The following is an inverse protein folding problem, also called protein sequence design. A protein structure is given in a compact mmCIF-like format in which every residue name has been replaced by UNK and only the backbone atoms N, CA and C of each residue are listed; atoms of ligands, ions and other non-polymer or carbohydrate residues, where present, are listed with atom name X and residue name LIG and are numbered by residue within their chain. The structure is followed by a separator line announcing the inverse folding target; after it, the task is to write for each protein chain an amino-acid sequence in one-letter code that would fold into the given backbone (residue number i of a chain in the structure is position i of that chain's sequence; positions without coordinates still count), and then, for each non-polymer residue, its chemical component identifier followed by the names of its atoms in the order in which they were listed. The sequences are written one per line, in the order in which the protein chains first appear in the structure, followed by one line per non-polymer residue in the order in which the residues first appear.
data_IF_042942715462
#
_entry.id   IF_042942715462
#
_cell.length_a   1.000
_cell.length_b   1.000
_cell.length_c   1.000
_cell.angle_alpha   90.00
_cell.angle_beta   90.00
_cell.angle_gamma   90.00
#
_symmetry.space_group_name_H-M   'P 1'
#
loop_
_entity.id
_entity.type
_entity.pdbx_description
1 polymer ?
#
# COMPACT_ATOMS: atom_id res chain seq x y z
N UNK A 1 -1.77 54.35 -9.17
CA UNK A 1 -2.55 54.03 -9.82
C UNK A 1 -2.19 52.37 -10.76
N UNK A 2 -2.21 51.35 -9.94
CA UNK A 2 -1.87 50.31 -10.34
C UNK A 2 -2.56 49.85 -12.11
N UNK A 3 -2.04 49.42 -13.45
CA UNK A 3 -2.32 48.93 -14.76
C UNK A 3 -2.82 47.96 -14.09
N UNK A 4 -4.23 47.42 -14.26
CA UNK A 4 -4.15 45.84 -14.71
C UNK A 4 -3.93 45.48 -16.06
N UNK A 5 -2.98 45.01 -16.38
CA UNK A 5 -3.05 43.93 -17.61
C UNK A 5 -3.78 43.10 -17.70
N UNK A 6 -5.16 43.42 -18.95
CA UNK A 6 -5.79 42.31 -18.84
C UNK A 6 -4.96 41.22 -19.92
N UNK A 7 -5.09 40.20 -19.54
CA UNK A 7 -4.18 38.92 -20.33
C UNK A 7 -5.41 38.70 -21.03
N UNK A 8 -5.37 39.13 -22.28
CA UNK A 8 -6.47 38.19 -23.54
C UNK A 8 -6.58 36.48 -23.21
N UNK A 9 -7.38 35.65 -23.74
CA UNK A 9 -7.79 34.60 -23.99
C UNK A 9 -6.23 34.08 -24.59
N UNK A 10 -6.01 34.38 -25.42
CA UNK A 10 -5.32 34.09 -26.72
C UNK A 10 -3.59 34.53 -26.32
N UNK A 11 -3.22 34.77 -25.50
CA UNK A 11 -2.12 35.56 -24.46
C UNK A 11 -2.17 34.40 -23.48
N UNK A 12 -3.08 33.91 -23.01
CA UNK A 12 -2.96 33.04 -22.25
C UNK A 12 -2.73 31.35 -22.71
N UNK A 13 -3.21 31.33 -23.83
CA UNK A 13 -3.04 30.15 -24.37
C UNK A 13 -1.73 30.09 -25.11
N UNK A 14 -1.30 31.21 -25.60
CA UNK A 14 0.42 31.03 -25.87
C UNK A 14 1.33 30.90 -25.15
N UNK A 15 1.23 31.52 -23.61
CA UNK A 15 2.08 31.04 -22.33
C UNK A 15 2.31 30.16 -22.30
N UNK A 16 0.64 29.07 -22.08
CA UNK A 16 0.62 27.35 -21.66
C UNK A 16 1.42 27.11 -22.90
N UNK A 17 1.05 27.04 -23.81
CA UNK A 17 1.71 26.20 -25.55
C UNK A 17 3.39 26.64 -25.25
N UNK A 18 3.92 27.10 -25.04
CA UNK A 18 5.50 27.44 -24.62
C UNK A 18 5.70 27.15 -23.43
N UNK A 19 5.07 26.89 -22.32
CA UNK A 19 5.75 25.73 -21.41
C UNK A 19 5.67 24.32 -21.39
N UNK A 20 4.55 23.78 -22.45
CA UNK A 20 4.09 22.97 -22.36
C UNK A 20 5.00 21.34 -23.30
N UNK A 21 6.50 22.40 -24.06
CA UNK A 21 6.81 21.56 -24.61
C UNK A 21 8.21 20.86 -23.74
N UNK A 22 8.43 21.00 -22.53
CA UNK A 22 9.93 20.77 -22.01
C UNK A 22 9.31 19.38 -20.99
N UNK A 23 8.68 19.57 -20.20
CA UNK A 23 8.46 18.26 -19.15
C UNK A 23 6.97 17.59 -19.40
N UNK A 24 7.18 16.18 -19.90
CA UNK A 24 6.02 15.47 -19.75
C UNK A 24 7.57 14.25 -19.65
N UNK A 25 8.06 14.29 -18.27
CA UNK A 25 8.26 13.45 -17.64
C UNK A 25 8.03 12.02 -17.63
N UNK A 26 7.74 10.92 -18.83
CA UNK A 26 7.00 9.98 -18.13
C UNK A 26 7.31 9.36 -17.18
N UNK A 27 6.54 9.32 -16.18
CA UNK A 27 6.57 8.73 -14.64
C UNK A 27 5.22 7.53 -15.01
N UNK A 28 5.55 7.24 -16.01
CA UNK A 28 4.83 5.59 -16.45
C UNK A 28 5.85 4.67 -16.12
N UNK A 29 5.89 3.89 -15.30
CA UNK A 29 6.42 2.41 -14.46
C UNK A 29 5.06 1.43 -14.68
N UNK A 30 5.83 0.02 -14.98
CA UNK A 30 4.93 -1.19 -15.69
C UNK A 30 4.87 -1.54 -13.59
N UNK A 31 3.70 -2.26 -13.36
CA UNK A 31 3.21 -2.92 -12.51
C UNK A 31 4.33 -4.10 -12.06
N UNK A 32 5.03 -4.43 -11.08
CA UNK A 32 5.73 -5.85 -11.48
C UNK A 32 5.11 -6.90 -11.89
N UNK A 33 3.84 -7.56 -11.53
CA UNK A 33 3.32 -8.47 -11.83
C UNK A 33 2.38 -8.65 -13.58
N UNK A 34 1.92 -7.68 -12.76
CA UNK A 34 0.86 -6.99 -14.24
C UNK A 34 0.72 -6.56 -15.39
N UNK A 35 2.43 -5.89 -15.86
CA UNK A 35 2.98 -5.20 -16.67
C UNK A 35 1.92 -3.98 -16.97
N UNK A 36 1.12 -3.58 -16.36
CA UNK A 36 0.25 -2.41 -16.55
C UNK A 36 1.20 -1.38 -16.79
N UNK A 37 0.40 -0.39 -17.17
CA UNK A 37 1.56 1.38 -16.96
C UNK A 37 0.92 1.61 -15.40
N UNK A 38 1.16 2.26 -14.75
CA UNK A 38 1.01 3.21 -14.12
C UNK A 38 1.83 4.54 -13.56
N UNK A 39 0.54 5.17 -13.79
CA UNK A 39 1.01 6.72 -13.36
C UNK A 39 1.34 7.12 -12.08
N UNK A 40 3.06 7.25 -11.95
CA UNK A 40 3.26 7.29 -10.16
C UNK A 40 3.27 8.93 -10.38
N UNK A 41 2.26 9.48 -9.34
CA UNK A 41 2.29 10.77 -8.95
C UNK A 41 3.22 10.90 -7.77
N UNK A 42 3.78 10.13 -6.69
CA UNK A 42 4.15 10.35 -5.91
C UNK A 42 5.48 9.29 -5.65
N UNK A 43 6.42 10.13 -4.94
CA UNK A 43 7.28 8.55 -5.02
C UNK A 43 7.39 7.55 -3.77
N UNK A 44 7.51 6.77 -3.72
CA UNK A 44 6.85 5.44 -3.26
C UNK A 44 7.93 5.50 -1.86
N UNK A 45 8.99 6.00 -1.62
CA UNK A 45 9.39 6.81 -0.08
C UNK A 45 8.39 7.69 0.51
N UNK A 46 7.53 8.59 -0.04
CA UNK A 46 6.29 9.16 0.12
C UNK A 46 5.21 8.72 1.00
N UNK A 47 5.14 7.43 -0.06
CA UNK A 47 3.63 6.82 -0.03
C UNK A 47 3.77 5.48 1.48
N UNK A 48 5.04 5.10 1.20
CA UNK A 48 5.25 3.98 2.68
C UNK A 48 5.41 4.99 3.77
N UNK A 49 5.76 6.01 4.12
CA UNK A 49 5.91 7.17 4.88
C UNK A 49 4.49 7.87 5.36
N UNK A 50 3.70 8.06 4.74
CA UNK A 50 2.45 8.12 4.46
C UNK A 50 1.56 6.88 5.16
N UNK A 51 1.64 5.80 4.96
CA UNK A 51 1.34 4.09 5.19
C UNK A 51 1.72 4.07 6.11
N UNK A 52 2.69 4.04 6.78
CA UNK A 52 3.37 4.25 8.37
C UNK A 52 2.88 5.06 9.35
N UNK A 53 2.99 6.61 8.99
CA UNK A 53 2.01 6.99 9.97
C UNK A 53 0.76 6.99 9.83
N UNK A 54 -0.30 6.11 9.18
CA UNK A 54 -1.33 6.37 9.24
C UNK A 54 -1.55 5.07 10.20
N UNK A 55 -0.60 3.70 9.90
CA UNK A 55 -0.80 2.20 10.89
C UNK A 55 -0.43 2.58 12.48
N UNK A 56 0.42 3.71 12.36
CA UNK A 56 0.84 4.47 14.06
C UNK A 56 -0.76 4.53 14.43
N UNK A 57 -1.51 5.26 13.74
CA UNK A 57 -2.33 5.89 13.99
C UNK A 57 -3.65 5.10 14.13
N UNK A 58 -3.55 4.05 13.65
CA UNK A 58 -4.46 2.84 13.85
C UNK A 58 -4.15 2.35 14.99
N UNK A 59 -2.98 1.65 15.52
CA UNK A 59 -2.25 1.06 16.58
C UNK A 59 -2.43 2.09 17.13
N UNK A 60 -2.27 3.35 17.30
CA UNK A 60 -3.04 4.39 18.75
C UNK A 60 -3.98 4.20 18.97
N UNK A 61 -4.89 4.04 18.13
CA UNK A 61 -6.63 4.55 18.01
C UNK A 61 -7.65 3.44 18.50
N UNK A 62 -7.52 2.57 18.17
CA UNK A 62 -7.64 0.92 18.42
C UNK A 62 -7.06 0.10 19.25
N UNK A 63 -7.97 -0.82 20.07
CA UNK A 63 -7.80 -1.68 21.01
C UNK A 63 -6.69 -3.26 20.07
N UNK A 64 -5.47 -3.32 20.88
CA UNK A 64 -4.54 -4.62 20.13
C UNK A 64 -4.99 -5.55 21.15
N UNK A 65 -4.92 -7.14 20.76
CA UNK A 65 -5.17 -7.68 20.70
C UNK A 65 -4.26 -8.74 22.18
N UNK A 66 -4.35 -8.76 23.04
CA UNK A 66 -3.60 -9.31 24.33
C UNK A 66 -3.23 -10.92 24.02
N UNK A 67 -3.68 -11.88 22.47
CA UNK A 67 -3.67 -13.16 22.43
C UNK A 67 -2.41 -13.29 21.92
N UNK A 68 -1.44 -13.41 22.06
CA UNK A 68 0.08 -13.67 21.95
C UNK A 68 0.24 -15.10 20.50
N UNK A 69 -0.54 -16.10 20.63
CA UNK A 69 -0.42 -17.02 20.20
C UNK A 69 -0.97 -16.63 19.06
N UNK A 70 -2.12 -15.90 18.49
CA UNK A 70 -3.05 -15.57 17.70
C UNK A 70 -1.75 -15.14 17.06
N UNK A 71 -1.14 -13.32 17.75
CA UNK A 71 -0.25 -12.83 17.18
C UNK A 71 1.00 -13.49 16.18
N UNK A 72 1.50 -13.97 17.11
CA UNK A 72 2.62 -15.35 16.83
C UNK A 72 2.02 -16.33 15.31
N UNK A 73 1.18 -16.65 15.09
CA UNK A 73 0.67 -17.33 14.36
C UNK A 73 0.37 -16.40 13.06
N UNK A 74 0.17 -15.13 13.46
CA UNK A 74 -0.30 -14.53 11.84
C UNK A 74 1.18 -14.14 11.53
N UNK A 75 2.00 -13.69 12.49
CA UNK A 75 3.29 -13.22 12.14
C UNK A 75 4.02 -14.22 11.41
N UNK A 76 3.77 -15.91 11.53
CA UNK A 76 4.41 -16.48 11.07
C UNK A 76 4.22 -16.92 9.62
N UNK A 77 2.60 -16.99 9.41
CA UNK A 77 2.02 -16.99 8.30
C UNK A 77 2.16 -15.68 7.33
N UNK A 78 2.56 -14.50 8.18
CA UNK A 78 2.74 -13.57 7.08
C UNK A 78 4.14 -13.62 6.58
N UNK A 79 5.19 -14.07 7.26
CA UNK A 79 6.96 -14.28 7.03
C UNK A 79 7.45 -15.24 6.38
N UNK A 80 6.32 -16.34 5.97
CA UNK A 80 6.44 -17.29 4.88
C UNK A 80 5.49 -17.26 3.61
N UNK A 81 4.14 -16.24 3.45
CA UNK A 81 4.26 -15.45 2.23
C UNK A 81 5.10 -14.31 1.53
N UNK A 82 5.99 -13.52 2.64
CA UNK A 82 6.94 -12.90 2.50
C UNK A 82 8.12 -13.66 1.75
N UNK A 83 8.62 -14.70 2.60
CA UNK A 83 9.66 -15.87 1.82
C UNK A 83 8.80 -15.93 0.49
N UNK A 84 8.02 -16.50 0.31
CA UNK A 84 7.50 -16.78 -1.00
C UNK A 84 7.35 -15.55 -2.09
N UNK A 85 7.06 -14.02 -1.66
CA UNK A 85 7.42 -13.04 -2.43
C UNK A 85 8.63 -13.23 -3.27
N UNK A 86 9.79 -13.22 -2.33
CA UNK A 86 10.55 -12.80 -2.34
C UNK A 86 11.43 -14.32 -3.66
N UNK A 87 11.24 -15.91 -3.03
CA UNK A 87 11.99 -16.64 -3.92
C UNK A 87 11.19 -16.55 -5.07
N UNK A 88 9.82 -15.73 -5.32
CA UNK A 88 9.24 -16.06 -6.79
C UNK A 88 9.90 -15.01 -7.16
N UNK A 89 10.15 -13.59 -6.94
CA UNK A 89 11.33 -12.80 -7.66
C UNK A 89 12.48 -13.01 -8.22
N UNK A 90 12.86 -13.78 -7.38
CA UNK A 90 14.13 -14.64 -7.64
C UNK A 90 14.29 -15.31 -8.90
N UNK A 91 13.59 -16.15 -9.11
CA UNK A 91 13.10 -17.15 -9.49
C UNK A 91 12.86 -16.50 -11.32
N UNK A 92 11.97 -15.83 -11.09
CA UNK A 92 11.98 -14.92 -12.36
C UNK A 92 12.90 -13.99 -12.86
N UNK A 93 14.15 -13.47 -12.01
CA UNK A 93 15.44 -12.57 -12.06
C UNK A 93 15.11 -11.41 -12.30
N UNK A 94 13.82 -11.14 -11.31
CA UNK A 94 13.03 -9.96 -11.18
C UNK A 94 13.41 -9.18 -10.00
N UNK A 95 13.85 -8.00 -9.91
CA UNK A 95 13.55 -7.26 -8.80
C UNK A 95 13.02 -7.02 -7.67
N UNK A 96 12.58 -7.68 -6.39
CA UNK A 96 12.13 -7.71 -5.33
C UNK A 96 11.43 -6.18 -5.03
N UNK A 97 10.16 -6.11 -5.48
CA UNK A 97 9.88 -4.78 -5.13
C UNK A 97 9.37 -4.38 -3.62
N UNK A 98 9.36 -5.72 -2.64
CA UNK A 98 9.01 -5.35 -1.37
C UNK A 98 10.73 -5.40 -0.42
N UNK A 99 11.56 -5.50 -1.40
CA UNK A 99 13.01 -5.42 -0.25
C UNK A 99 13.26 -4.46 0.19
N UNK A 100 12.77 -3.15 0.60
CA UNK A 100 12.52 -2.19 1.39
C UNK A 100 11.74 -2.14 2.20
N UNK A 101 11.08 -2.84 2.45
CA UNK A 101 9.28 -3.41 3.16
C UNK A 101 9.46 -3.28 4.78
N UNK A 102 9.31 -2.55 5.85
CA UNK A 102 9.70 -3.11 7.11
C UNK A 102 8.06 -3.59 7.70
N UNK A 103 7.96 -5.00 7.39
CA UNK A 103 7.28 -5.94 7.64
C UNK A 103 6.72 -5.90 8.83
N UNK A 104 5.78 -5.43 9.78
CA UNK A 104 5.10 -5.31 11.10
C UNK A 104 3.28 -5.62 10.54
N UNK A 105 3.23 -6.60 12.16
CA UNK A 105 1.93 -6.95 12.23
C UNK A 105 1.13 -6.41 13.42
N UNK A 106 0.22 -6.13 13.83
CA UNK A 106 -0.74 -6.23 14.39
C UNK A 106 -2.29 -6.86 14.44
N UNK A 107 -2.67 -7.17 15.57
CA UNK A 107 -3.86 -7.73 15.48
C UNK A 107 -4.81 -7.06 16.53
N UNK A 108 -5.74 -6.49 15.66
CA UNK A 108 -6.80 -5.87 16.65
C UNK A 108 -8.36 -6.15 16.74
N UNK A 109 -7.72 -6.13 18.35
CA UNK A 109 -9.06 -6.67 19.25
C UNK A 109 -10.34 -5.76 18.86
N UNK A 110 -11.32 -6.37 17.64
CA UNK A 110 -12.99 -6.35 17.33
C UNK A 110 -13.12 -7.03 16.22
N UNK A 111 -14.11 -8.16 16.88
CA UNK A 111 -14.88 -8.93 16.33
C UNK A 111 -15.93 -8.71 15.64
N UNK A 112 -16.43 -7.62 15.35
CA UNK A 112 -17.34 -6.96 14.45
C UNK A 112 -16.98 -6.77 13.04
N UNK A 113 -15.75 -6.40 12.72
CA UNK A 113 -14.80 -6.22 11.84
C UNK A 113 -14.36 -7.57 11.19
N UNK A 114 -14.70 -8.15 9.99
CA UNK A 114 -14.13 -9.11 9.12
C UNK A 114 -13.30 -8.96 8.42
N UNK A 115 -12.04 -7.64 8.64
CA UNK A 115 -11.34 -7.42 7.84
C UNK A 115 -9.49 -8.01 8.14
N UNK A 116 -8.89 -7.91 7.49
CA UNK A 116 -7.29 -7.51 6.74
C UNK A 116 -7.07 -6.73 5.92
N UNK A 117 -5.59 -6.04 6.08
CA UNK A 117 -4.75 -5.54 5.07
C UNK A 117 -3.84 -4.86 5.21
N UNK A 118 -3.15 -4.78 4.31
CA UNK A 118 -1.48 -4.29 4.27
C UNK A 118 -1.64 -3.13 3.36
N UNK A 119 -0.46 -2.68 4.17
CA UNK A 119 -0.40 -1.00 3.21
C UNK A 119 0.96 -1.02 2.97
N UNK A 120 1.09 -0.34 1.84
CA UNK A 120 2.73 0.03 0.90
C UNK A 120 3.81 -0.26 2.52
N UNK A 121 4.86 -0.62 2.54
CA UNK A 121 6.01 -0.24 3.54
C UNK A 121 6.01 -1.89 4.43
N UNK A 122 4.33 -2.34 3.73
CA UNK A 122 4.64 -4.12 4.92
C UNK A 122 4.23 -3.85 6.24
N UNK A 123 3.33 -2.95 6.41
CA UNK A 123 2.19 -2.56 7.65
C UNK A 123 0.94 -3.68 7.34
N UNK A 124 0.80 -4.08 8.25
CA UNK A 124 -0.33 -5.51 8.51
C UNK A 124 -1.07 -5.47 9.46
N UNK A 125 -2.40 -5.07 9.53
CA UNK A 125 -3.17 -5.87 10.28
C UNK A 125 -4.54 -6.48 9.95
N UNK A 126 -4.29 -7.26 11.45
CA UNK A 126 -5.34 -8.49 11.16
C UNK A 126 -6.91 -8.02 12.30
N UNK A 127 -8.33 -8.11 11.84
CA UNK A 127 -9.08 -7.93 13.21
C UNK A 127 -9.20 -9.11 13.40
N UNK A 128 -9.42 -9.50 15.05
CA UNK A 128 -9.58 -10.80 15.57
C UNK A 128 -11.05 -10.88 15.03
N UNK A 129 -11.87 -10.84 14.40
CA UNK A 129 -13.08 -10.79 13.55
C UNK A 129 -13.27 -12.15 12.22
N UNK A 130 -12.09 -11.15 11.85
CA UNK A 130 -11.92 -12.12 10.40
C UNK A 130 -11.01 -13.68 10.96
N UNK A 131 -10.47 -13.91 12.07
CA UNK A 131 -10.26 -15.44 12.55
C UNK A 131 -11.42 -16.11 12.27
N UNK A 132 -12.83 -15.91 12.44
CA UNK A 132 -13.42 -16.73 12.52
C UNK A 132 -14.10 -17.11 11.32
N UNK A 133 -14.07 -16.29 10.21
CA UNK A 133 -14.03 -16.87 8.95
C UNK A 133 -12.88 -18.06 8.12
N UNK A 134 -11.78 -17.05 8.65
CA UNK A 134 -10.71 -18.07 8.02
C UNK A 134 -10.39 -19.63 8.89
N UNK A 135 -10.44 -19.27 9.96
CA UNK A 135 -10.81 -21.28 10.77
C UNK A 135 -9.96 -21.91 10.96
N UNK A 136 -8.60 -21.59 10.32
CA UNK A 136 -7.48 -22.21 10.03
C UNK A 136 -6.63 -21.61 9.10
N UNK A 137 -5.41 -21.74 9.87
CA UNK A 137 -3.74 -21.54 8.87
C UNK A 137 -3.75 -21.24 7.38
N UNK A 138 -4.95 -22.22 6.90
CA UNK A 138 -4.63 -22.16 5.08
C UNK A 138 -5.71 -20.67 5.01
N UNK A 139 -7.04 -20.59 5.46
CA UNK A 139 -7.47 -19.22 5.48
C UNK A 139 -7.01 -18.38 5.53
N UNK A 140 -6.48 -18.19 6.83
CA UNK A 140 -6.16 -17.00 7.02
C UNK A 140 -4.46 -16.85 6.11
N UNK A 141 -4.04 -17.61 5.32
CA UNK A 141 -2.64 -17.29 4.38
C UNK A 141 -3.39 -16.80 3.34
N UNK A 142 -4.05 -17.58 3.30
CA UNK A 142 -5.47 -17.06 1.71
C UNK A 142 -5.47 -15.61 1.92
N UNK A 143 -5.99 -15.19 3.02
CA UNK A 143 -6.56 -13.46 3.10
C UNK A 143 -5.61 -12.63 2.82
N UNK A 144 -4.43 -13.19 3.83
CA UNK A 144 -2.92 -12.13 4.09
C UNK A 144 -2.28 -12.18 2.95
N UNK A 145 -2.50 -13.49 1.85
CA UNK A 145 -1.43 -13.79 1.21
C UNK A 145 -2.20 -12.36 -0.23
N UNK A 146 -4.01 -12.42 -0.16
CA UNK A 146 -4.54 -11.08 -1.04
C UNK A 146 -4.27 -10.34 -1.29
N UNK A 147 -4.08 -10.14 0.53
CA UNK A 147 -3.57 -8.42 1.44
C UNK A 147 -2.38 -8.05 0.89
N UNK A 148 -1.63 -8.60 0.80
CA UNK A 148 0.45 -8.76 0.51
C UNK A 148 0.32 -8.75 -0.54
N UNK A 149 -0.37 -9.27 -1.51
CA UNK A 149 -0.55 -9.17 -2.73
C UNK A 149 -0.88 -7.85 -4.03
N UNK A 150 -1.98 -7.02 -2.86
CA UNK A 150 -2.45 -6.09 -3.48
C UNK A 150 -1.08 -4.99 -3.13
N UNK A 151 -0.19 -4.87 -1.80
CA UNK A 151 1.06 -4.25 -1.16
C UNK A 151 2.08 -4.28 -2.54
N UNK A 152 2.37 -5.71 -3.00
CA UNK A 152 3.44 -5.88 -3.98
C UNK A 152 3.00 -5.65 -5.18
N UNK A 153 1.89 -5.78 -5.70
CA UNK A 153 1.32 -5.34 -7.25
C UNK A 153 1.32 -3.46 -6.97
N UNK A 154 1.52 -2.83 -5.91
CA UNK A 154 1.23 -1.83 -5.78
C UNK A 154 -0.03 -0.64 -6.11
N UNK A 155 -1.07 -1.98 -5.76
CA UNK A 155 -2.72 -1.65 -6.29
C UNK A 155 -2.91 -0.66 -5.37
N UNK A 156 -2.28 0.21 -3.99
CA UNK A 156 -2.68 0.19 -3.12
C UNK A 156 -3.41 1.99 -3.15
N UNK A 157 -4.78 2.40 -3.22
CA UNK A 157 -5.07 3.76 -2.82
C UNK A 157 -5.19 3.58 -1.52
N UNK A 158 -4.77 4.43 -0.70
CA UNK A 158 -4.29 4.50 0.96
C UNK A 158 -5.66 5.17 0.98
N UNK A 159 -6.90 5.71 0.36
CA UNK A 159 -8.15 6.23 0.48
C UNK A 159 -9.00 4.83 0.98
N UNK A 160 -9.16 3.82 0.12
CA UNK A 160 -10.16 3.07 0.44
C UNK A 160 -10.74 1.61 1.24
N UNK A 161 -9.17 1.81 2.00
CA UNK A 161 -8.98 0.66 2.85
C UNK A 161 -9.08 0.50 4.27
N UNK A 162 -8.98 2.06 4.98
CA UNK A 162 -9.18 2.13 6.52
C UNK A 162 -10.34 2.50 6.66
N UNK A 163 -11.81 2.14 7.02
CA UNK A 163 -12.84 1.91 7.39
C UNK A 163 -12.14 2.01 9.30
N UNK A 164 -12.06 3.29 10.00
CA UNK A 164 -12.00 3.78 11.27
C UNK A 164 -13.19 3.97 11.88
#
# INVERSE_FOLDING_TARGET
MIKTNNINRRKFLEIIGCCSCGLIISSCTTAPITGRGQLKLLPESTINRQAAQLYERVKSKTKLSDDKKQLALIKEVGSRIVEAVSSYFDSVNMPDPTYNFQWEYILVDNEKIKNAWCMPGGKIAVYTGILEITKNVNGLAAVMGHEIAHAVAKHSLLKERVEL
#
